data_IF_412575067479
#
_entry.id   IF_412575067479
#
_cell.length_a   1.000
_cell.length_b   1.000
_cell.length_c   1.000
_cell.angle_alpha   90.00
_cell.angle_beta   90.00
_cell.angle_gamma   90.00
#
_symmetry.space_group_name_H-M   'P 1'
#
loop_
_entity.id
_entity.type
_entity.pdbx_description
1 polymer ?
#
# COMPACT_ATOMS: atom_id res chain seq x y z
N UNK A 1 -17.23 11.01 -10.63
CA UNK A 1 -17.54 9.61 -10.95
C UNK A 1 -16.76 8.69 -10.53
N UNK A 2 -15.55 8.92 -11.66
CA UNK A 2 -14.67 7.26 -11.05
C UNK A 2 -14.34 6.93 -9.36
N UNK A 3 -13.77 8.27 -8.77
CA UNK A 3 -13.52 8.15 -7.41
C UNK A 3 -14.54 7.51 -6.69
N UNK A 4 -15.45 7.90 -7.16
CA UNK A 4 -17.29 7.67 -6.29
C UNK A 4 -17.75 6.32 -6.61
N UNK A 5 -17.58 5.97 -7.75
CA UNK A 5 -17.58 4.36 -8.50
C UNK A 5 -16.48 3.10 -7.87
N UNK A 6 -15.31 3.79 -7.81
CA UNK A 6 -14.40 2.72 -7.53
C UNK A 6 -14.41 2.59 -5.77
N UNK A 7 -14.95 3.93 -5.07
CA UNK A 7 -15.09 3.44 -3.29
C UNK A 7 -16.08 2.98 -3.11
N UNK A 8 -17.26 3.24 -3.72
CA UNK A 8 -18.45 2.24 -3.74
C UNK A 8 -18.05 0.36 -4.09
N UNK A 9 -17.07 0.36 -4.93
CA UNK A 9 -16.55 -0.99 -5.32
C UNK A 9 -15.81 -1.48 -4.06
N UNK A 10 -15.43 -0.61 -3.99
CA UNK A 10 -13.79 -1.37 -1.95
C UNK A 10 -15.10 -1.31 -0.93
N UNK A 11 -15.41 -0.26 -1.01
CA UNK A 11 -16.68 -0.90 0.44
C UNK A 11 -18.08 -1.93 0.04
N UNK A 12 -18.13 -2.42 -0.77
CA UNK A 12 -19.15 -3.80 -1.54
C UNK A 12 -18.08 -4.93 -1.89
N UNK A 13 -17.14 -4.57 -1.68
CA UNK A 13 -16.39 -6.31 -2.18
C UNK A 13 -15.66 -6.95 -1.08
N UNK A 14 -16.06 -8.30 -1.23
CA UNK A 14 -15.96 -9.17 -0.65
C UNK A 14 -14.47 -10.06 -0.75
N UNK A 15 -13.58 -9.48 -1.38
CA UNK A 15 -12.01 -9.54 -1.66
C UNK A 15 -11.32 -8.36 -1.61
N UNK A 16 -10.11 -7.79 -1.54
CA UNK A 16 -9.64 -6.45 -1.89
C UNK A 16 -8.52 -7.35 -2.65
N UNK A 17 -8.41 -6.48 -3.54
CA UNK A 17 -6.73 -6.45 -4.51
C UNK A 17 -5.91 -5.45 -4.12
N UNK A 18 -4.93 -5.86 -3.79
CA UNK A 18 -4.06 -5.21 -3.20
C UNK A 18 -2.69 -5.11 -3.76
N UNK A 19 -1.75 -3.94 -4.55
CA UNK A 19 -0.28 -4.49 -4.54
C UNK A 19 0.75 -4.31 -3.65
N UNK A 20 1.37 -5.23 -3.66
CA UNK A 20 2.11 -5.70 -2.27
C UNK A 20 2.82 -4.22 -1.75
N UNK A 21 3.68 -3.13 -2.61
CA UNK A 21 3.85 -1.98 -2.16
C UNK A 21 2.90 -0.88 -1.67
N UNK A 22 1.67 -1.54 -2.04
CA UNK A 22 0.60 -0.36 -1.31
C UNK A 22 -0.01 -0.84 -0.50
N UNK A 23 0.72 -1.96 0.51
CA UNK A 23 0.74 -1.92 2.14
C UNK A 23 1.77 -0.89 2.90
N UNK A 24 2.36 -0.81 2.07
CA UNK A 24 3.30 0.42 2.84
C UNK A 24 2.96 1.96 2.86
N UNK A 25 2.48 1.93 1.53
CA UNK A 25 1.83 3.21 0.96
C UNK A 25 0.57 3.74 1.84
N UNK A 26 -0.33 2.66 2.12
CA UNK A 26 -1.29 3.06 3.34
C UNK A 26 -0.40 3.51 4.64
N UNK A 27 0.41 2.26 4.85
CA UNK A 27 0.62 2.71 6.53
C UNK A 27 1.54 4.41 6.16
N UNK A 28 2.67 4.47 5.18
CA UNK A 28 2.81 5.80 5.59
C UNK A 28 1.73 7.30 5.17
N UNK A 29 0.67 6.74 4.21
CA UNK A 29 -0.63 7.59 4.37
C UNK A 29 -1.29 8.27 5.05
N UNK A 30 -1.44 6.86 6.30
CA UNK A 30 -1.87 7.15 7.90
C UNK A 30 -1.57 7.42 8.51
N UNK A 31 0.41 8.01 8.80
CA UNK A 31 1.40 8.34 9.24
C UNK A 31 0.62 8.72 10.78
N UNK A 32 0.05 7.31 11.68
CA UNK A 32 -0.30 7.60 13.13
C UNK A 32 -1.82 8.19 12.95
N UNK A 33 -2.03 9.02 12.40
CA UNK A 33 -3.38 9.52 13.00
C UNK A 33 -4.79 8.13 13.30
N UNK A 34 -5.42 8.99 14.54
CA UNK A 34 -6.32 8.40 14.61
C UNK A 34 -7.72 8.00 13.23
N UNK A 35 -8.57 7.37 13.67
CA UNK A 35 -9.72 6.87 12.34
C UNK A 35 -10.15 8.33 11.84
N UNK A 36 -10.83 9.03 12.25
CA UNK A 36 -11.62 10.02 11.71
C UNK A 36 -10.45 11.17 10.74
N UNK A 37 -9.40 10.89 11.17
CA UNK A 37 -8.12 12.03 10.42
C UNK A 37 -7.45 11.20 9.32
N UNK A 38 -8.38 9.77 8.95
CA UNK A 38 -7.40 9.15 7.80
C UNK A 38 -8.32 9.57 6.65
N UNK A 39 -8.71 10.63 6.25
CA UNK A 39 -9.59 11.32 5.28
C UNK A 39 -8.84 11.14 3.73
N UNK A 40 -10.00 10.96 2.58
CA UNK A 40 -9.91 10.41 1.68
C UNK A 40 -8.63 11.66 0.97
N UNK A 41 -8.47 11.47 -0.11
CA UNK A 41 -7.99 12.34 -1.51
C UNK A 41 -8.82 12.02 -2.66
N UNK A 42 -8.25 12.68 -3.62
CA UNK A 42 -8.71 12.74 -4.83
C UNK A 42 -7.87 11.44 -6.17
N UNK A 43 -6.69 11.68 -5.61
CA UNK A 43 -5.66 10.77 -6.30
C UNK A 43 -5.18 9.58 -6.23
N UNK A 44 -6.30 8.71 -5.16
CA UNK A 44 -5.81 7.15 -4.78
C UNK A 44 -7.07 6.98 -3.88
N UNK A 45 -7.28 6.04 -3.73
CA UNK A 45 -7.91 4.98 -2.51
C UNK A 45 -7.49 4.66 -1.45
N UNK A 46 -6.18 5.18 -0.69
CA UNK A 46 -5.85 4.94 0.13
C UNK A 46 -6.25 4.47 1.34
N UNK A 47 -7.47 5.41 1.69
CA UNK A 47 -7.79 5.88 3.42
C UNK A 47 -9.04 4.76 2.74
N UNK A 48 -9.49 4.29 1.62
CA UNK A 48 -10.84 3.72 1.67
C UNK A 48 -10.91 2.04 1.77
N UNK A 49 -9.60 1.71 0.96
CA UNK A 49 -9.29 0.88 1.80
C UNK A 49 -8.71 0.27 3.24
N UNK A 50 -7.72 1.18 3.90
CA UNK A 50 -7.93 1.25 5.39
C UNK A 50 -9.36 0.97 5.96
N UNK A 51 -9.98 1.55 5.81
CA UNK A 51 -11.24 2.17 6.36
C UNK A 51 -12.15 0.37 5.96
N UNK A 52 -11.77 -0.12 4.97
CA UNK A 52 -12.56 -1.25 4.61
C UNK A 52 -11.58 -2.49 5.37
N UNK A 53 -10.42 -2.46 5.65
CA UNK A 53 -9.47 -3.58 6.47
C UNK A 53 -10.20 -2.90 8.23
N UNK A 54 -10.27 -2.22 8.31
CA UNK A 54 -10.93 -1.46 9.62
C UNK A 54 -12.06 -1.73 10.33
N UNK A 55 -13.30 -1.91 9.23
CA UNK A 55 -14.45 -2.54 9.46
C UNK A 55 -14.49 -3.97 9.27
N UNK A 56 -13.86 -4.58 8.87
CA UNK A 56 -13.40 -6.14 8.44
C UNK A 56 -12.13 -6.33 8.58
N UNK A 57 -11.82 -6.93 9.79
CA UNK A 57 -9.83 -6.99 9.71
C UNK A 57 -10.07 -8.73 9.42
N UNK A 58 -11.14 -9.17 8.96
CA UNK A 58 -10.80 -10.58 8.89
C UNK A 58 -11.06 -10.39 6.92
N UNK A 59 -11.41 -9.07 5.80
CA UNK A 59 -11.86 -9.10 4.85
C UNK A 59 -10.13 -9.87 3.71
N UNK A 60 -10.89 -10.90 3.35
CA UNK A 60 -9.60 -11.54 2.33
C UNK A 60 -8.69 -10.24 1.27
N UNK A 61 -7.53 -10.56 1.33
CA UNK A 61 -6.74 -9.56 0.99
C UNK A 61 -5.75 -10.10 -0.52
N UNK A 62 -5.87 -10.64 -1.86
CA UNK A 62 -5.43 -11.01 -2.77
C UNK A 62 -4.04 -10.05 -3.22
N UNK A 63 -2.76 -10.07 -3.04
CA UNK A 63 -1.88 -9.67 -3.45
C UNK A 63 -1.61 -10.16 -5.12
N UNK A 64 -1.56 -8.38 -5.81
CA UNK A 64 -1.66 -8.15 -7.11
C UNK A 64 -0.39 -7.93 -8.30
N UNK A 65 -0.80 -8.18 -9.12
CA UNK A 65 0.29 -7.08 -9.97
C UNK A 65 -0.12 -6.77 -10.88
N UNK A 66 0.62 -5.63 -11.42
CA UNK A 66 0.19 -4.21 -11.90
C UNK A 66 -1.03 -3.35 -10.97
N UNK A 67 -1.63 -2.47 -11.80
CA UNK A 67 -2.68 -1.69 -10.77
C UNK A 67 -3.98 -2.16 -9.50
N UNK A 68 -4.14 -1.69 -9.07
CA UNK A 68 -4.95 -2.42 -7.82
C UNK A 68 -5.97 -0.94 -7.50
N UNK A 69 -7.12 -1.81 -6.69
CA UNK A 69 -8.31 -1.08 -6.48
C UNK A 69 -8.14 0.54 -5.65
N UNK A 70 -6.42 0.57 -5.63
CA UNK A 70 -6.53 1.87 -4.98
C UNK A 70 -6.02 2.97 -6.15
N UNK A 71 -5.26 2.07 -7.43
CA UNK A 71 -5.08 3.33 -8.45
C UNK A 71 -6.39 3.79 -9.80
N UNK A 72 -7.78 3.48 -9.37
CA UNK A 72 -8.31 3.79 -10.46
C UNK A 72 -8.92 5.48 -10.53
N UNK A 73 -8.79 6.22 -9.17
CA UNK A 73 -8.79 7.55 -9.36
C UNK A 73 -7.26 8.45 -9.78
N UNK A 74 -6.74 7.66 -9.53
CA UNK A 74 -5.60 8.12 -10.00
C UNK A 74 -4.82 9.06 -11.35
N UNK A 75 -4.39 10.41 -11.42
CA UNK A 75 -4.09 10.54 -12.85
C UNK A 75 -3.02 10.02 -13.72
N UNK A 76 -2.68 8.73 -13.05
CA UNK A 76 -1.50 8.40 -14.17
C UNK A 76 -1.69 6.90 -13.98
N UNK A 77 -3.19 6.45 -13.88
CA UNK A 77 -3.65 5.43 -14.54
C UNK A 77 -3.83 5.22 -15.37
N UNK A 78 -3.72 4.22 -16.81
CA UNK A 78 -4.12 4.09 -17.45
C UNK A 78 -4.87 2.99 -17.80
N UNK A 79 -6.51 3.36 -17.89
CA UNK A 79 -7.22 2.16 -17.92
C UNK A 79 -7.43 1.31 -19.23
N UNK A 80 -7.01 1.57 -19.97
CA UNK A 80 -7.14 0.82 -21.57
C UNK A 80 -6.18 -0.21 -20.96
N UNK A 81 -5.09 -0.32 -20.52
CA UNK A 81 -3.70 -0.95 -20.20
C UNK A 81 -3.73 -1.87 -19.08
N UNK A 82 -4.31 -1.26 -18.01
CA UNK A 82 -4.39 -1.30 -16.65
C UNK A 82 -3.15 -1.20 -15.90
N UNK A 83 -1.87 -0.26 -16.36
CA UNK A 83 -0.74 0.25 -16.33
C UNK A 83 -0.64 1.50 -15.28
N UNK A 84 0.51 1.46 -14.05
CA UNK A 84 0.63 2.70 -13.70
C UNK A 84 1.58 3.85 -14.92
N UNK A 85 1.37 4.59 -15.69
CA UNK A 85 2.27 6.07 -16.24
C UNK A 85 2.60 6.69 -15.15
N UNK A 86 2.91 6.55 -14.29
CA UNK A 86 3.61 7.48 -13.54
C UNK A 86 4.84 7.87 -13.81
N UNK A 87 5.40 9.03 -13.55
CA UNK A 87 6.59 9.49 -13.63
C UNK A 87 7.65 8.85 -12.83
N UNK A 88 9.08 9.14 -13.45
CA UNK A 88 10.15 9.02 -12.62
C UNK A 88 10.43 6.76 -12.52
N UNK A 89 10.16 6.80 -13.71
CA UNK A 89 9.87 4.90 -13.71
C UNK A 89 9.11 4.44 -12.79
N UNK A 90 7.86 4.99 -12.47
CA UNK A 90 7.20 4.20 -11.04
C UNK A 90 6.66 2.88 -11.52
N UNK A 91 6.09 2.16 -12.72
CA UNK A 91 6.18 1.08 -13.39
C UNK A 91 7.10 0.20 -12.85
N UNK A 92 8.42 0.29 -13.26
CA UNK A 92 9.35 -0.57 -12.78
C UNK A 92 9.54 -0.90 -11.22
N UNK A 93 10.10 0.73 -11.14
CA UNK A 93 10.49 1.04 -9.41
C UNK A 93 9.67 0.01 -8.95
N UNK A 94 8.47 0.45 -9.10
CA UNK A 94 7.50 0.03 -7.93
C UNK A 94 6.93 -1.59 -8.10
N UNK A 95 7.40 -2.44 -9.24
CA UNK A 95 7.33 -3.60 -9.70
C UNK A 95 8.59 -4.07 -8.91
N UNK A 96 9.86 -3.65 -8.88
CA UNK A 96 10.63 -4.01 -7.77
C UNK A 96 10.17 -3.77 -6.54
N UNK A 97 10.02 -2.92 -5.38
CA UNK A 97 9.15 -2.49 -4.60
C UNK A 97 8.25 -3.74 -4.03
N UNK A 98 6.89 -4.16 -5.26
CA UNK A 98 6.58 -5.10 -4.99
C UNK A 98 7.09 -6.40 -4.74
N UNK A 99 8.08 -6.67 -5.80
CA UNK A 99 8.54 -8.49 -5.59
C UNK A 99 9.50 -7.89 -3.92
N UNK A 100 9.94 -7.32 -3.91
CA UNK A 100 11.21 -6.94 -2.30
C UNK A 100 10.20 -7.13 -1.36
N UNK A 101 8.63 -6.86 -1.09
CA UNK A 101 8.07 -6.72 -0.47
C UNK A 101 7.44 -8.27 -0.02
N UNK A 102 7.16 -8.50 -1.38
CA UNK A 102 6.52 -10.25 -1.43
C UNK A 102 7.61 -11.62 -0.95
N UNK A 103 8.97 -11.36 -1.19
CA UNK A 103 10.19 -11.73 -0.91
C UNK A 103 10.75 -11.73 0.72
N UNK A 104 10.46 -10.16 1.26
CA UNK A 104 10.35 -9.94 2.54
C UNK A 104 9.57 -11.03 3.53
N UNK A 105 8.02 -10.82 2.97
CA UNK A 105 6.97 -11.70 3.16
C UNK A 105 6.98 -13.58 3.49
N UNK A 106 7.98 -13.65 2.42
CA UNK A 106 7.89 -15.14 1.88
C UNK A 106 6.43 -15.72 1.19
N UNK A 107 5.96 -14.27 0.60
CA UNK A 107 4.78 -14.83 -0.07
C UNK A 107 5.15 -14.78 -1.55
N UNK A 108 3.95 -14.91 -3.13
CA UNK A 108 3.98 -14.57 -4.06
C UNK A 108 2.62 -13.99 -4.51
N UNK A 109 2.27 -13.53 -5.47
CA UNK A 109 1.80 -12.83 -6.59
C UNK A 109 0.18 -13.89 -6.32
N UNK A 110 -1.12 -13.36 -6.13
CA UNK A 110 -1.64 -14.35 -6.04
C UNK A 110 -2.33 -15.13 -4.71
N UNK A 111 -1.15 -14.56 -3.60
CA UNK A 111 -1.45 -14.67 -2.04
C UNK A 111 -2.89 -13.93 -1.60
N UNK A 112 -3.82 -15.10 -0.88
CA UNK A 112 -4.63 -14.12 0.17
C UNK A 112 -4.72 -14.43 1.29
N UNK A 113 -4.69 -13.50 2.13
CA UNK A 113 -4.62 -13.42 3.63
C UNK A 113 -5.36 -12.65 3.95
N UNK A 114 -6.30 -12.83 5.32
CA UNK A 114 -6.79 -11.83 6.25
C UNK A 114 -6.24 -10.58 6.35
N UNK A 115 -6.77 -9.36 6.17
CA UNK A 115 -6.32 -8.21 6.26
C UNK A 115 -4.87 -7.75 7.58
N UNK A 116 -5.64 -7.82 8.65
CA UNK A 116 -5.22 -8.19 9.65
C UNK A 116 -3.88 -9.26 10.23
N UNK A 117 -4.12 -10.35 9.04
CA UNK A 117 -2.70 -11.26 9.51
C UNK A 117 -1.85 -10.88 8.06
N UNK A 118 -2.50 -10.43 7.39
CA UNK A 118 -1.20 -9.84 6.46
C UNK A 118 -0.58 -8.60 6.93
N UNK A 119 -1.45 -7.57 7.33
CA UNK A 119 -0.58 -6.51 7.89
C UNK A 119 0.59 -7.16 9.47
N UNK A 120 0.12 -7.68 10.02
CA UNK A 120 0.59 -8.28 10.97
C UNK A 120 1.94 -8.71 10.39
N UNK A 121 2.02 -9.74 9.30
CA UNK A 121 3.04 -10.42 8.58
C UNK A 121 4.18 -9.18 8.20
N UNK A 122 3.67 -8.09 7.67
CA UNK A 122 4.29 -7.07 6.81
C UNK A 122 5.06 -6.46 8.12
N UNK A 123 3.90 -6.07 9.10
CA UNK A 123 5.26 -5.04 9.79
C UNK A 123 5.87 -6.62 11.07
N UNK A 124 6.00 -6.94 11.08
CA UNK A 124 7.05 -8.50 11.93
C UNK A 124 8.12 -8.35 10.93
N UNK A 125 7.83 -8.31 9.27
CA UNK A 125 9.31 -8.55 8.31
C UNK A 125 9.98 -6.74 7.70
N UNK A 126 9.09 -6.03 8.06
CA UNK A 126 9.06 -4.17 7.43
C UNK A 126 9.38 -3.55 8.39
N UNK A 127 10.60 -3.49 8.76
CA UNK A 127 10.77 -2.54 9.92
C UNK A 127 10.51 -0.60 9.63
N UNK A 128 11.48 -0.64 8.56
CA UNK A 128 11.29 0.96 7.87
C UNK A 128 11.11 0.40 6.43
N UNK A 129 10.61 2.05 6.07
CA UNK A 129 10.75 2.23 4.42
C UNK A 129 11.94 2.09 3.59
N UNK A 130 12.87 2.67 4.09
CA UNK A 130 13.86 2.29 3.42
C UNK A 130 14.39 0.94 3.61
N UNK A 131 13.83 -0.12 3.98
CA UNK A 131 13.66 -1.50 3.28
C UNK A 131 13.13 -1.55 2.20
N UNK A 132 12.56 -1.15 1.42
CA UNK A 132 12.31 -1.35 0.07
C UNK A 132 11.87 -0.15 -0.62
N UNK A 133 11.57 0.74 0.10
CA UNK A 133 11.31 2.56 -0.85
C UNK A 133 12.82 3.35 -0.77
N UNK A 134 13.91 2.62 -0.04
CA UNK A 134 15.02 3.05 -0.26
C UNK A 134 16.02 1.96 -0.68
N UNK A 135 15.35 0.95 -1.24
CA UNK A 135 16.45 -0.25 -1.64
C UNK A 135 17.30 -0.69 -0.13
N UNK A 136 17.06 -0.41 0.63
CA UNK A 136 17.76 -0.89 1.46
C UNK A 136 19.07 -0.19 2.25
N UNK A 137 19.62 0.69 1.48
CA UNK A 137 20.58 1.64 1.84
C UNK A 137 20.33 3.05 1.98
N UNK A 138 19.18 3.27 1.38
CA UNK A 138 18.45 4.75 1.44
C UNK A 138 19.34 5.85 0.06
N UNK A 139 20.15 5.36 -1.09
CA UNK A 139 20.32 5.88 -1.55
C UNK A 139 19.42 6.06 -3.08
N UNK A 140 19.74 7.42 -3.87
CA UNK A 140 18.90 7.31 -4.73
C UNK A 140 20.09 6.86 -6.13
N UNK A 141 19.51 6.21 -7.12
CA UNK A 141 20.46 5.69 -7.86
C UNK A 141 20.74 6.87 -9.22
N UNK A 142 19.25 7.38 -9.62
CA UNK A 142 19.02 8.24 -10.87
C UNK A 142 17.50 8.59 -10.13
N UNK A 143 17.15 10.01 -11.25
CA UNK A 143 15.53 10.72 -11.07
C UNK A 143 15.08 9.37 -10.95
N UNK A 144 14.79 8.51 -12.03
CA UNK A 144 13.73 6.98 -11.97
C UNK A 144 13.93 6.54 -11.02
N UNK A 145 15.22 6.07 -10.03
CA UNK A 145 15.24 5.34 -9.04
C UNK A 145 15.47 6.07 -7.87
N UNK A 146 14.22 7.23 -7.55
CA UNK A 146 14.43 7.93 -6.16
C UNK A 146 14.23 7.21 -5.18
N UNK A 147 14.22 7.76 -3.85
CA UNK A 147 13.90 6.98 -2.78
C UNK A 147 12.27 7.98 -2.30
N UNK A 148 11.70 6.96 -1.83
CA UNK A 148 10.67 7.66 -1.37
C UNK A 148 10.24 8.38 0.23
N UNK A 149 10.47 9.72 -0.04
CA UNK A 149 10.35 10.17 1.44
C UNK A 149 11.93 10.92 2.06
N UNK A 150 12.89 10.13 1.65
CA UNK A 150 13.91 9.92 1.98
C UNK A 150 14.63 8.84 2.73
N UNK A 151 16.35 9.20 2.79
CA UNK A 151 16.99 7.91 2.83
C UNK A 151 16.88 7.49 4.48
N UNK A 152 16.31 8.34 5.43
CA UNK A 152 16.20 7.43 6.52
C UNK A 152 14.81 7.27 6.91
N UNK A 153 14.10 7.09 5.57
CA UNK A 153 12.44 6.29 5.81
C UNK A 153 11.75 7.23 6.63
N UNK A 154 10.28 7.33 6.27
CA UNK A 154 9.21 7.91 6.65
C UNK A 154 9.02 8.06 8.22
N UNK A 155 8.75 8.88 9.11
CA UNK A 155 8.83 8.46 10.62
C UNK A 155 7.18 7.90 10.24
N UNK A 156 6.10 8.96 10.00
CA UNK A 156 4.86 8.19 10.17
C UNK A 156 4.54 6.58 10.04
N UNK A 157 5.60 6.06 8.89
CA UNK A 157 5.24 4.75 8.79
C UNK A 157 5.58 4.00 9.95
N UNK A 158 6.55 4.12 10.86
CA UNK A 158 6.60 3.63 12.19
C UNK A 158 5.36 3.89 13.16
N UNK A 159 4.66 5.06 13.12
CA UNK A 159 3.79 5.47 13.69
C UNK A 159 3.08 4.75 13.71
N UNK A 160 2.21 4.68 11.97
CA UNK A 160 0.81 4.02 11.36
C UNK A 160 1.35 2.17 11.60
N UNK A 161 2.49 1.85 11.76
CA UNK A 161 2.80 0.17 11.97
C UNK A 161 3.13 0.16 13.51
N UNK A 162 2.81 0.95 14.64
CA UNK A 162 2.74 0.46 15.79
C UNK A 162 1.18 0.20 16.28
N UNK A 163 0.83 1.29 15.51
CA UNK A 163 -1.10 1.17 15.41
C UNK A 163 -1.48 -0.14 14.72
N UNK A 164 -1.03 -0.91 14.00
CA UNK A 164 -1.51 -1.80 13.05
C UNK A 164 -2.34 -0.83 11.83
N UNK A 165 -2.11 0.53 11.63
CA UNK A 165 -3.21 1.15 10.90
C UNK A 165 -4.95 1.50 11.27
N UNK A 166 -4.93 1.03 12.78
CA UNK A 166 -6.06 1.09 13.33
C UNK A 166 -6.63 -0.40 13.25
N UNK A 167 -6.52 -1.61 12.20
CA UNK A 167 -7.25 -2.48 12.21
C UNK A 167 -6.78 -3.47 13.19
N UNK A 168 -7.66 -3.43 13.91
CA UNK A 168 -7.97 -4.53 15.09
C UNK A 168 -6.73 -6.19 14.72
N UNK A 169 -6.05 -6.06 15.87
CA UNK A 169 -5.60 -7.11 15.45
C UNK A 169 -4.14 -7.43 15.13
N UNK A 170 -3.91 -6.11 13.94
CA UNK A 170 -2.85 -6.25 13.28
C UNK A 170 -1.66 -5.83 13.70
N UNK A 171 -1.62 -4.84 14.93
CA UNK A 171 -0.33 -4.35 15.41
C UNK A 171 0.70 -5.88 15.52
N UNK A 172 2.27 -5.65 15.62
CA UNK A 172 3.05 -6.49 15.31
C UNK A 172 3.39 -7.56 16.66
#
# INVERSE_FOLDING_TARGET
>A
QVKEDTVAAILAADELTIRPHHLICMTCFHRGREADDVAPIQEDNLAEVIWAMRARPDIPVRLVRGCCMICPPCSRYEPATGHCLGGRSMALRDQKKDIDVLHKLGLDYGAVLPARDLLKRLYRAISSTTEICGYGDGMARSPEWSVCGGPEGKPGYRLARAMGLGVPGAAP
#
